data_IF_336708527990
#
_entry.id   IF_336708527990
#
_cell.length_a   1.000
_cell.length_b   1.000
_cell.length_c   1.000
_cell.angle_alpha   90.00
_cell.angle_beta   90.00
_cell.angle_gamma   90.00
#
_symmetry.space_group_name_H-M   'P 1'
#
loop_
_entity.id
_entity.type
_entity.pdbx_description
1 polymer ?
#
# COMPACT_ATOMS: atom_id res chain seq x y z
N UNK A 1 0.45 -18.19 18.41
CA UNK A 1 0.33 -17.57 19.51
C UNK A 1 -0.44 -16.46 18.91
N UNK A 2 -1.06 -15.63 18.82
CA UNK A 2 -1.25 -14.30 18.41
C UNK A 2 -0.79 -13.38 19.44
N UNK A 3 0.76 -12.90 19.91
CA UNK A 3 0.96 -12.32 20.36
C UNK A 3 0.66 -10.82 20.85
N UNK A 4 -0.49 -10.23 21.06
CA UNK A 4 -0.88 -9.12 21.09
C UNK A 4 -0.69 -8.63 22.26
N UNK A 5 0.65 -9.14 23.35
CA UNK A 5 1.08 -8.53 24.74
C UNK A 5 2.28 -8.09 24.39
N UNK A 6 2.74 -7.24 22.92
CA UNK A 6 3.56 -6.83 22.46
C UNK A 6 3.24 -5.15 22.25
N UNK A 7 4.20 -3.97 22.86
CA UNK A 7 3.73 -2.44 22.67
C UNK A 7 3.94 -2.74 21.19
N UNK A 8 3.28 -2.08 20.46
CA UNK A 8 3.66 -1.97 19.21
C UNK A 8 4.86 -0.84 19.30
N UNK A 9 5.58 -1.24 17.64
CA UNK A 9 6.94 -0.77 17.65
C UNK A 9 6.49 0.33 16.35
N UNK A 10 6.97 1.25 16.22
CA UNK A 10 6.59 2.46 15.23
C UNK A 10 7.93 2.21 14.00
N UNK A 11 7.82 2.47 13.47
CA UNK A 11 8.84 2.00 11.83
C UNK A 11 9.40 3.21 11.49
N UNK A 12 10.27 3.56 11.52
CA UNK A 12 11.05 5.16 10.41
C UNK A 12 11.81 4.49 9.59
N UNK A 13 11.19 4.38 8.54
CA UNK A 13 11.97 3.83 7.47
C UNK A 13 12.76 4.29 6.51
N UNK A 14 13.60 4.18 6.43
CA UNK A 14 15.12 5.68 5.19
C UNK A 14 14.33 5.42 4.08
N UNK A 15 14.72 6.99 3.84
CA UNK A 15 13.95 6.87 2.11
C UNK A 15 14.70 6.08 1.20
N UNK A 16 14.48 5.72 0.18
CA UNK A 16 15.93 5.05 -1.26
C UNK A 16 15.77 6.03 -1.95
N UNK A 17 16.76 5.69 -2.78
CA UNK A 17 16.56 6.37 -4.04
C UNK A 17 17.47 5.00 -4.40
N UNK A 18 17.12 5.04 -6.65
CA UNK A 18 17.30 4.09 -7.42
C UNK A 18 16.32 3.52 -8.23
N UNK A 19 17.02 3.20 -9.60
CA UNK A 19 16.15 2.55 -10.53
C UNK A 19 14.42 1.95 -10.43
N UNK A 20 14.76 0.97 -9.59
CA UNK A 20 13.95 0.27 -8.94
C UNK A 20 12.39 0.83 -8.30
N UNK A 21 12.94 2.41 -7.32
CA UNK A 21 12.36 3.00 -6.74
C UNK A 21 11.41 4.08 -7.60
N UNK A 22 12.16 4.30 -8.60
CA UNK A 22 11.72 5.35 -9.90
C UNK A 22 10.38 4.14 -10.54
N UNK A 23 10.81 3.07 -11.18
CA UNK A 23 10.06 2.23 -11.53
C UNK A 23 8.58 1.77 -10.48
N UNK A 24 8.71 1.74 -9.10
CA UNK A 24 7.61 1.52 -8.32
C UNK A 24 7.06 3.19 -8.04
N UNK A 25 7.88 4.33 -8.21
CA UNK A 25 6.78 5.16 -8.68
C UNK A 25 6.07 5.52 -9.98
N UNK A 26 6.61 4.67 -11.26
CA UNK A 26 5.78 5.11 -12.02
C UNK A 26 4.55 4.21 -11.99
N UNK A 27 4.53 3.10 -11.35
CA UNK A 27 3.72 1.75 -11.14
C UNK A 27 2.28 2.84 -10.36
N UNK A 28 3.15 3.42 -9.48
CA UNK A 28 2.04 4.06 -8.15
C UNK A 28 1.25 5.13 -8.87
N UNK A 29 1.84 6.13 -9.90
CA UNK A 29 1.56 7.06 -10.29
C UNK A 29 0.67 6.37 -11.88
N UNK A 30 1.09 5.19 -12.43
CA UNK A 30 0.09 4.27 -13.63
C UNK A 30 -1.76 4.06 -12.31
N UNK A 31 -1.20 3.83 -11.16
CA UNK A 31 -2.76 2.78 -10.79
C UNK A 31 -3.49 3.86 -10.05
N UNK A 32 -2.87 5.34 -9.65
CA UNK A 32 -3.40 6.33 -8.86
C UNK A 32 -4.10 7.02 -10.22
N UNK A 33 -3.72 7.17 -11.42
CA UNK A 33 -4.09 7.30 -12.90
C UNK A 33 -5.52 6.62 -13.15
N UNK A 34 -5.38 4.83 -12.96
CA UNK A 34 -6.21 4.20 -13.03
C UNK A 34 -7.45 4.48 -11.87
N UNK A 35 -6.92 5.02 -10.75
CA UNK A 35 -8.19 5.36 -9.66
C UNK A 35 -8.99 6.40 -9.98
N UNK A 36 -8.29 7.06 -10.81
CA UNK A 36 -8.60 8.89 -10.28
C UNK A 36 -9.25 9.26 -11.46
N UNK A 37 -8.61 8.37 -12.95
CA UNK A 37 -9.05 8.98 -14.40
C UNK A 37 -10.51 8.41 -14.47
N UNK A 38 -10.81 7.48 -14.81
CA UNK A 38 -11.61 6.50 -15.15
C UNK A 38 -13.53 7.00 -14.72
N UNK A 39 -13.63 7.38 -13.74
CA UNK A 39 -14.85 7.92 -13.45
C UNK A 39 -15.20 9.45 -14.23
N UNK A 40 -14.47 10.10 -14.56
CA UNK A 40 -14.33 11.30 -15.39
C UNK A 40 -14.36 11.31 -17.03
N UNK A 41 -13.94 10.36 -17.70
CA UNK A 41 -13.97 10.02 -18.62
C UNK A 41 -15.31 9.59 -19.09
N UNK A 42 -16.00 10.03 -20.09
CA UNK A 42 -17.25 9.57 -20.41
C UNK A 42 -17.24 9.11 -21.96
N UNK A 43 -18.04 7.84 -22.11
CA UNK A 43 -17.77 7.16 -23.24
C UNK A 43 -19.35 6.76 -23.16
N UNK A 44 -19.83 6.56 -24.32
CA UNK A 44 -21.15 6.09 -24.96
C UNK A 44 -22.04 7.23 -23.78
N UNK A 45 -22.11 8.31 -23.49
CA UNK A 45 -22.81 8.99 -22.35
C UNK A 45 -22.83 8.31 -21.18
N UNK A 46 -22.04 7.43 -20.46
CA UNK A 46 -21.81 7.32 -19.31
C UNK A 46 -20.21 6.96 -19.18
N UNK A 47 -19.53 7.38 -17.53
CA UNK A 47 -18.21 7.03 -16.83
C UNK A 47 -17.46 5.74 -17.80
N UNK A 48 -16.27 6.09 -18.15
CA UNK A 48 -15.39 4.44 -18.62
C UNK A 48 -15.59 3.34 -17.94
N UNK A 49 -15.20 3.50 -16.57
CA UNK A 49 -15.69 2.70 -15.86
C UNK A 49 -16.86 3.24 -14.38
N UNK A 50 -18.13 2.70 -14.44
CA UNK A 50 -19.47 2.97 -13.38
C UNK A 50 -19.59 1.86 -13.18
N UNK A 51 -20.00 1.63 -12.41
CA UNK A 51 -20.98 0.36 -11.21
C UNK A 51 -22.40 0.95 -10.23
N UNK A 52 -23.29 1.15 -11.54
CA UNK A 52 -25.08 1.41 -11.64
C UNK A 52 -25.35 -0.04 -10.77
N UNK A 53 -25.38 -0.18 -9.04
CA UNK A 53 -25.58 -0.65 -8.20
C UNK A 53 -27.00 -0.82 -8.47
N UNK A 54 -28.20 0.37 -8.00
CA UNK A 54 -29.22 0.28 -8.13
C UNK A 54 -30.05 -0.33 -9.75
N UNK A 55 -29.07 0.00 -10.69
CA UNK A 55 -29.35 -0.37 -11.99
C UNK A 55 -29.16 -1.72 -12.28
N UNK A 56 -28.18 -2.01 -11.34
CA UNK A 56 -27.71 -3.91 -11.49
C UNK A 56 -27.00 -3.98 -13.28
N UNK A 57 -25.78 -2.82 -13.43
CA UNK A 57 -25.25 -2.63 -14.80
C UNK A 57 -24.19 -1.98 -14.42
N UNK A 58 -22.76 -3.12 -15.09
CA UNK A 58 -21.44 -2.18 -14.78
C UNK A 58 -21.17 -1.93 -16.55
N UNK A 59 -20.83 -0.53 -16.70
CA UNK A 59 -20.22 0.53 -17.52
C UNK A 59 -19.01 0.45 -17.89
N UNK A 60 -18.41 -0.48 -19.09
CA UNK A 60 -16.87 -0.48 -18.75
C UNK A 60 -16.35 -0.07 -20.06
N UNK A 61 -15.92 0.94 -20.43
CA UNK A 61 -15.55 1.26 -21.57
C UNK A 61 -16.34 1.47 -22.78
N UNK A 62 -17.58 1.90 -22.51
CA UNK A 62 -18.34 1.93 -23.69
C UNK A 62 -19.96 0.60 -23.62
N UNK A 63 -18.90 -0.56 -22.90
CA UNK A 63 -19.96 -1.79 -22.78
C UNK A 63 -20.79 -1.81 -21.42
N UNK A 64 -22.28 -2.34 -21.74
CA UNK A 64 -22.81 -2.20 -20.68
C UNK A 64 -23.13 -3.99 -20.00
N UNK A 65 -22.49 -4.68 -19.07
CA UNK A 65 -22.56 -5.29 -18.64
C UNK A 65 -24.19 -5.73 -17.45
N UNK A 66 -24.91 -6.73 -17.90
CA UNK A 66 -25.96 -6.96 -16.78
C UNK A 66 -25.65 -8.32 -16.23
N UNK A 67 -26.93 -8.29 -15.65
CA UNK A 67 -26.66 -9.30 -14.29
C UNK A 67 -26.24 -11.16 -14.86
N UNK A 68 -27.44 -11.19 -16.38
CA UNK A 68 -26.94 -12.00 -17.41
C UNK A 68 -25.64 -12.96 -17.54
N UNK A 69 -24.95 -11.10 -17.84
CA UNK A 69 -23.40 -11.31 -18.22
C UNK A 69 -22.72 -11.68 -16.55
N UNK A 70 -22.77 -11.79 -15.69
CA UNK A 70 -22.48 -11.87 -14.15
C UNK A 70 -21.56 -12.83 -14.45
N UNK A 71 -21.30 -14.38 -15.29
CA UNK A 71 -20.15 -15.25 -15.71
C UNK A 71 -19.07 -15.06 -16.59
N UNK A 72 -19.34 -13.78 -17.04
CA UNK A 72 -17.74 -13.36 -17.38
C UNK A 72 -16.88 -12.24 -16.45
N UNK A 73 -17.86 -11.55 -15.38
CA UNK A 73 -17.50 -11.39 -14.22
C UNK A 73 -16.73 -12.47 -13.57
N UNK A 74 -17.44 -13.52 -13.37
CA UNK A 74 -16.59 -14.79 -12.42
C UNK A 74 -15.20 -15.19 -13.01
N UNK A 75 -15.36 -15.08 -14.31
CA UNK A 75 -14.31 -15.80 -15.46
C UNK A 75 -13.45 -14.86 -14.78
N UNK A 76 -13.40 -13.48 -15.13
CA UNK A 76 -12.45 -12.46 -14.84
C UNK A 76 -11.47 -12.46 -13.36
N UNK A 77 -12.67 -12.30 -12.82
CA UNK A 77 -11.97 -12.39 -11.42
C UNK A 77 -11.53 -13.52 -10.79
N UNK A 78 -11.91 -14.97 -11.68
CA UNK A 78 -11.01 -16.02 -11.12
C UNK A 78 -9.54 -16.14 -12.28
N UNK A 79 -10.27 -15.38 -13.63
CA UNK A 79 -8.49 -15.53 -14.39
C UNK A 79 -7.68 -14.43 -13.15
N UNK A 80 -7.96 -13.21 -13.22
CA UNK A 80 -7.65 -11.90 -11.89
C UNK A 80 -6.59 -13.08 -10.87
N UNK A 81 -7.19 -13.53 -10.06
CA UNK A 81 -7.11 -14.59 -8.86
C UNK A 81 -6.19 -15.45 -9.25
N UNK A 82 -6.41 -16.26 -10.22
CA UNK A 82 -4.88 -17.36 -10.65
C UNK A 82 -3.71 -16.25 -11.38
N UNK A 83 -4.08 -15.57 -12.26
CA UNK A 83 -2.69 -14.95 -12.79
C UNK A 83 -1.81 -14.36 -11.21
N UNK A 84 -2.55 -14.00 -10.17
CA UNK A 84 -1.70 -13.12 -8.96
C UNK A 84 -1.25 -14.54 -8.31
N UNK A 85 -1.93 -15.53 -8.16
CA UNK A 85 -1.01 -16.81 -7.61
C UNK A 85 0.30 -17.56 -8.65
N UNK A 86 -0.30 -17.56 -9.84
CA UNK A 86 0.99 -17.85 -10.97
C UNK A 86 2.11 -16.93 -10.81
N UNK A 87 1.72 -15.43 -10.85
CA UNK A 87 2.97 -15.14 -10.82
C UNK A 87 3.78 -14.43 -9.35
N UNK A 88 2.88 -14.41 -8.03
CA UNK A 88 3.61 -15.05 -6.95
C UNK A 88 4.26 -16.03 -6.79
N UNK A 89 4.15 -17.23 -7.37
CA UNK A 89 4.77 -18.76 -7.30
C UNK A 89 6.04 -18.61 -7.92
N UNK A 90 6.30 -17.67 -8.98
CA UNK A 90 7.29 -17.42 -10.11
C UNK A 90 8.23 -15.91 -8.98
N UNK A 91 7.61 -15.22 -8.63
CA UNK A 91 8.62 -13.84 -8.62
C UNK A 91 7.82 -13.36 -7.10
N UNK A 92 7.23 -14.13 -6.48
CA UNK A 92 6.87 -13.96 -4.70
C UNK A 92 6.50 -12.55 -4.61
N UNK A 93 6.84 -11.47 -3.72
CA UNK A 93 6.09 -10.65 -3.29
C UNK A 93 6.44 -9.22 -4.78
N UNK A 94 6.33 -9.58 -5.21
CA UNK A 94 6.36 -8.43 -6.72
C UNK A 94 4.98 -7.38 -6.51
N UNK A 95 4.10 -8.08 -6.35
CA UNK A 95 2.97 -7.40 -6.29
C UNK A 95 2.97 -6.86 -4.94
N UNK A 96 2.99 -7.35 -3.91
CA UNK A 96 3.38 -6.88 -2.50
C UNK A 96 4.05 -5.18 -2.27
N UNK A 97 5.04 -5.10 -3.12
CA UNK A 97 5.93 -4.13 -3.60
C UNK A 97 5.61 -3.00 -4.36
N UNK A 98 4.81 -3.39 -5.40
CA UNK A 98 4.91 -2.74 -6.52
C UNK A 98 3.37 -2.10 -6.67
N UNK A 99 2.20 -2.80 -6.56
CA UNK A 99 0.53 -2.79 -6.91
C UNK A 99 -0.14 -3.26 -5.70
N UNK A 100 0.07 -3.32 -5.09
CA UNK A 100 -0.90 -3.71 -3.33
C UNK A 100 -1.35 -1.93 -3.08
N UNK A 101 -2.49 -2.21 -2.94
CA UNK A 101 -3.08 -0.55 -2.45
C UNK A 101 -2.92 -0.06 -1.48
N UNK A 102 -2.63 -1.14 -0.38
CA UNK A 102 -2.04 -0.74 0.87
C UNK A 102 -0.15 0.03 0.86
N UNK A 103 1.03 -0.92 -0.04
CA UNK A 103 1.82 -0.26 0.13
C UNK A 103 1.86 1.01 -1.18
N UNK A 104 1.28 1.19 -2.00
CA UNK A 104 0.94 2.21 -3.31
C UNK A 104 0.75 3.75 -2.19
N UNK A 105 -0.31 3.22 -1.31
CA UNK A 105 -1.22 4.60 -0.70
C UNK A 105 0.38 4.90 0.64
N UNK A 106 0.67 3.96 1.26
CA UNK A 106 1.29 4.21 1.98
C UNK A 106 3.10 4.85 1.88
N UNK A 107 3.57 4.24 0.29
CA UNK A 107 4.73 4.82 0.21
C UNK A 107 4.77 5.87 -0.84
N UNK A 108 3.79 6.35 -1.63
CA UNK A 108 3.09 7.24 -2.22
C UNK A 108 2.80 8.39 -1.48
N UNK A 109 2.36 8.45 -0.62
CA UNK A 109 1.56 9.73 0.39
C UNK A 109 2.10 9.87 1.40
N UNK A 110 1.66 8.57 2.06
CA UNK A 110 1.95 8.66 3.70
C UNK A 110 3.35 9.16 4.15
N UNK A 111 4.21 8.41 3.70
CA UNK A 111 5.54 8.59 4.45
C UNK A 111 6.63 9.51 3.47
N UNK A 112 5.91 10.29 2.18
CA UNK A 112 6.78 11.25 1.51
C UNK A 112 6.05 12.72 1.97
N UNK A 113 4.77 12.29 2.65
CA UNK A 113 3.80 13.37 3.61
C UNK A 113 4.71 13.71 5.00
N UNK A 114 5.20 12.55 5.75
CA UNK A 114 5.61 12.58 6.90
C UNK A 114 6.98 13.01 6.81
N UNK A 115 7.70 12.61 6.13
CA UNK A 115 9.29 12.90 5.61
C UNK A 115 9.16 14.93 5.56
N UNK A 116 8.41 15.71 4.94
CA UNK A 116 8.05 16.39 4.58
C UNK A 116 7.84 17.21 5.44
N UNK A 117 6.92 16.99 6.36
CA UNK A 117 6.41 17.64 7.73
C UNK A 117 7.01 17.36 9.31
N UNK A 118 7.84 16.44 9.06
CA UNK A 118 8.24 15.94 10.57
C UNK A 118 9.82 15.47 9.85
N UNK A 119 10.14 15.45 8.60
CA UNK A 119 11.74 15.71 8.59
C UNK A 119 12.64 14.23 8.35
N UNK A 120 13.57 13.98 8.04
CA UNK A 120 14.26 12.55 8.02
C UNK A 120 13.50 11.34 8.96
N UNK A 121 14.34 10.22 8.90
CA UNK A 121 14.18 9.14 9.48
C UNK A 121 14.47 9.03 10.77
N UNK A 122 15.41 9.97 11.18
CA UNK A 122 16.23 10.21 12.35
C UNK A 122 15.53 11.13 13.58
N UNK A 123 15.23 12.33 12.73
CA UNK A 123 14.60 13.41 13.41
C UNK A 123 13.26 13.10 13.81
N UNK A 124 12.18 11.83 12.87
CA UNK A 124 10.81 11.81 13.36
C UNK A 124 11.28 10.70 14.43
N UNK A 125 12.06 9.65 14.64
CA UNK A 125 12.57 8.48 15.93
C UNK A 125 12.59 9.76 16.88
N UNK A 126 13.52 10.67 16.81
CA UNK A 126 13.98 11.60 17.97
C UNK A 126 12.80 12.24 18.62
N UNK A 127 12.16 12.98 17.39
CA UNK A 127 11.13 13.52 17.58
C UNK A 127 10.00 12.81 18.88
N UNK A 128 10.03 11.81 18.28
CA UNK A 128 8.50 10.74 18.94
C UNK A 128 9.27 10.57 20.18
N UNK A 129 10.54 9.97 20.46
CA UNK A 129 11.25 9.66 21.73
C UNK A 129 11.39 11.13 22.47
N UNK A 130 11.10 11.93 21.88
CA UNK A 130 11.23 13.63 22.69
C UNK A 130 9.73 14.00 23.75
N UNK A 131 10.26 15.19 24.37
CA UNK A 131 8.75 15.78 25.26
C UNK A 131 8.02 16.38 23.84
N UNK A 132 6.93 16.09 24.11
CA UNK A 132 5.86 17.24 23.54
C UNK A 132 6.31 18.77 23.66
N UNK A 133 6.78 19.45 22.62
CA UNK A 133 7.14 20.43 22.32
C UNK A 133 5.99 21.35 21.30
N UNK A 134 5.69 22.42 21.38
CA UNK A 134 4.90 23.56 20.13
C UNK A 134 5.21 22.72 18.89
N UNK A 135 7.22 22.46 18.28
CA UNK A 135 7.09 22.25 17.01
C UNK A 135 6.62 20.76 16.96
N UNK A 136 6.52 19.80 17.71
CA UNK A 136 6.29 18.29 17.76
C UNK A 136 4.33 18.52 17.60
N UNK A 137 3.50 18.93 18.26
CA UNK A 137 2.51 19.40 18.30
C UNK A 137 2.03 19.43 16.91
N UNK A 138 2.54 21.13 16.43
CA UNK A 138 1.49 21.28 15.42
C UNK A 138 1.86 20.43 13.97
N UNK A 139 3.34 19.72 13.74
CA UNK A 139 3.68 18.86 12.86
C UNK A 139 2.61 17.84 12.84
N UNK A 140 2.76 17.12 14.31
CA UNK A 140 1.84 16.18 14.67
C UNK A 140 -0.16 16.41 13.82
N UNK A 141 -0.23 17.64 14.42
CA UNK A 141 -1.36 18.49 13.96
C UNK A 141 -1.69 18.16 12.54
N UNK A 142 -0.79 19.02 11.58
CA UNK A 142 -1.02 19.05 10.24
C UNK A 142 -0.61 17.95 9.50
N UNK A 143 0.22 16.79 10.00
CA UNK A 143 0.30 15.28 9.78
C UNK A 143 -1.25 14.73 9.77
N UNK A 144 -1.65 14.76 11.13
CA UNK A 144 -3.20 13.88 11.09
C UNK A 144 -4.41 14.95 10.06
N UNK A 145 -4.30 16.15 9.83
CA UNK A 145 -5.24 16.88 9.44
C UNK A 145 -4.87 16.38 7.82
N UNK A 146 -3.70 16.08 7.00
CA UNK A 146 -2.99 16.14 5.98
C UNK A 146 -3.76 14.58 5.94
N UNK A 147 -3.84 13.34 6.44
CA UNK A 147 -4.14 12.38 6.52
C UNK A 147 -5.57 11.96 6.34
N UNK A 148 -6.36 12.67 7.04
CA UNK A 148 -7.37 13.22 7.08
C UNK A 148 -8.10 13.73 5.40
N UNK A 149 -7.44 15.00 4.96
CA UNK A 149 -8.17 14.89 3.96
C UNK A 149 -7.30 14.07 2.28
N UNK A 150 -6.64 13.69 2.65
CA UNK A 150 -6.00 12.13 1.75
C UNK A 150 -6.82 11.31 1.35
N UNK A 151 -7.25 10.60 3.04
CA UNK A 151 -8.61 9.61 3.41
C UNK A 151 -9.61 10.22 2.64
N UNK A 152 -10.50 11.45 2.94
CA UNK A 152 -11.67 11.55 2.43
C UNK A 152 -11.12 12.22 0.80
N UNK A 153 -10.07 12.11 0.05
CA UNK A 153 -9.90 12.42 -1.15
C UNK A 153 -10.06 10.98 -2.25
N UNK A 154 -9.70 10.06 -1.14
CA UNK A 154 -9.63 8.70 -1.90
C UNK A 154 -11.15 8.00 -1.95
N UNK A 155 -11.80 8.22 -0.60
CA UNK A 155 -13.04 8.16 -0.31
C UNK A 155 -13.82 8.39 -1.67
N UNK A 156 -13.67 10.10 -2.01
CA UNK A 156 -14.63 10.24 -2.98
C UNK A 156 -14.51 9.62 -4.19
N UNK A 157 -12.58 9.78 -4.53
CA UNK A 157 -12.00 8.88 -6.06
C UNK A 157 -12.61 7.48 -6.13
N UNK A 158 -12.65 6.57 -4.70
CA UNK A 158 -13.20 5.63 -4.88
C UNK A 158 -15.33 5.62 -5.21
N UNK A 159 -15.68 6.37 -3.65
CA UNK A 159 -17.30 6.45 -4.40
C UNK A 159 -17.80 7.10 -5.77
N UNK A 160 -16.86 7.42 -6.81
CA UNK A 160 -17.47 8.14 -8.21
C UNK A 160 -17.65 6.93 -8.61
N UNK A 161 -16.68 5.75 -8.32
CA UNK A 161 -16.92 4.64 -9.65
C UNK A 161 -17.85 3.95 -9.71
N UNK A 162 -19.30 4.26 -8.01
CA UNK A 162 -20.11 3.92 -8.04
C UNK A 162 -21.78 5.33 -7.86
N UNK A 163 -21.14 6.48 -7.26
CA UNK A 163 -22.74 7.58 -7.73
C UNK A 163 -22.04 8.45 -8.55
N UNK A 164 -21.24 8.22 -9.77
CA UNK A 164 -21.15 9.22 -10.27
C UNK A 164 -20.08 10.41 -10.34
N UNK A 165 -18.61 10.50 -10.85
CA UNK A 165 -18.14 11.59 -10.36
C UNK A 165 -18.45 12.73 -10.58
N UNK A 166 -19.77 13.50 -11.14
CA UNK A 166 -19.61 14.81 -11.44
C UNK A 166 -21.00 15.04 -10.26
N UNK A 167 -21.68 14.63 -10.07
CA UNK A 167 -22.82 14.37 -8.49
C UNK A 167 -22.08 14.35 -7.49
N UNK A 168 -20.98 13.38 -7.33
CA UNK A 168 -20.78 13.57 -6.30
C UNK A 168 -19.54 14.57 -5.95
N UNK A 169 -18.96 15.21 -6.58
CA UNK A 169 -17.56 16.42 -6.62
C UNK A 169 -18.70 17.83 -6.75
N UNK A 170 -19.53 17.81 -7.14
CA UNK A 170 -20.24 19.27 -7.26
C UNK A 170 -21.21 19.51 -6.16
N UNK A 171 -21.63 18.24 -5.48
CA UNK A 171 -22.57 18.82 -4.18
C UNK A 171 -23.81 18.23 -4.55
N UNK A 172 -24.04 16.96 -5.69
CA UNK A 172 -25.52 17.31 -5.85
C UNK A 172 -25.53 15.07 -5.66
N UNK A 173 -25.07 14.80 -4.77
CA UNK A 173 -25.05 13.14 -4.53
C UNK A 173 -26.06 13.47 -3.78
N UNK A 174 -26.59 11.98 -3.36
CA UNK A 174 -27.60 11.88 -1.89
C UNK A 174 -26.61 11.58 -0.56
N UNK A 175 -27.27 11.98 0.14
CA UNK A 175 -27.77 11.27 1.54
C UNK A 175 -26.38 10.33 1.93
N UNK A 176 -26.92 9.21 1.35
CA UNK A 176 -26.23 7.70 1.18
C UNK A 176 -24.69 7.96 0.92
N UNK A 177 -24.40 8.10 -0.69
CA UNK A 177 -23.47 8.28 -0.76
C UNK A 177 -22.46 8.82 -0.11
N UNK A 178 -22.82 10.54 0.59
CA UNK A 178 -21.67 11.36 1.23
C UNK A 178 -21.32 10.61 2.82
N UNK A 179 -22.68 10.03 3.32
CA UNK A 179 -22.22 8.90 4.64
C UNK A 179 -21.24 7.58 3.87
N UNK A 180 -21.66 7.24 2.99
CA UNK A 180 -20.70 6.11 2.31
C UNK A 180 -19.44 6.63 2.22
N UNK A 181 -18.88 7.98 1.86
CA UNK A 181 -17.60 8.78 2.12
C UNK A 181 -17.43 9.08 2.95
N UNK A 182 -18.20 9.22 3.95
CA UNK A 182 -17.56 9.40 5.44
C UNK A 182 -17.44 8.56 6.35
N UNK A 183 -18.00 6.58 5.90
CA UNK A 183 -17.44 5.62 6.35
C UNK A 183 -16.37 5.33 6.04
N UNK A 184 -15.58 5.19 4.41
CA UNK A 184 -14.93 4.88 3.60
C UNK A 184 -13.74 6.09 4.23
N UNK A 185 -13.89 7.17 4.51
CA UNK A 185 -12.89 8.02 5.20
C UNK A 185 -12.25 8.01 6.68
N UNK A 186 -13.85 7.42 6.88
CA UNK A 186 -13.59 7.15 8.80
C UNK A 186 -12.16 5.40 8.64
N UNK A 187 -12.64 4.63 7.93
CA UNK A 187 -11.77 3.56 7.80
C UNK A 187 -10.47 3.76 7.18
N UNK A 188 -10.07 4.29 6.50
CA UNK A 188 -9.05 4.24 5.45
C UNK A 188 -8.36 5.65 6.57
N UNK A 189 -8.71 6.75 7.18
CA UNK A 189 -8.01 7.42 7.87
C UNK A 189 -7.34 7.05 8.90
N UNK A 190 -8.62 5.56 9.64
CA UNK A 190 -7.65 5.47 10.72
C UNK A 190 -6.28 4.21 10.12
N UNK A 191 -6.68 3.46 9.12
CA UNK A 191 -5.68 2.86 8.19
C UNK A 191 -4.38 3.35 7.94
N UNK A 192 -4.85 4.11 7.25
CA UNK A 192 -3.34 4.89 7.43
C UNK A 192 -2.63 6.21 7.92
N UNK A 193 -3.48 6.50 8.66
CA UNK A 193 -2.75 7.46 9.56
C UNK A 193 -2.14 6.25 11.11
N UNK A 194 -2.93 5.63 11.30
CA UNK A 194 -2.92 4.61 12.64
C UNK A 194 -2.33 3.38 11.94
N UNK A 195 -3.26 2.29 11.29
CA UNK A 195 -2.87 0.83 11.35
C UNK A 195 -1.53 0.94 10.68
N UNK A 196 -1.96 1.16 9.18
CA UNK A 196 -0.71 1.25 8.35
C UNK A 196 0.02 -0.03 8.13
N UNK A 197 0.95 -0.67 8.33
CA UNK A 197 1.87 -2.18 8.32
C UNK A 197 1.33 -3.06 8.87
N UNK A 198 0.83 -2.70 10.25
CA UNK A 198 -0.43 -3.70 10.74
C UNK A 198 -1.49 -4.85 10.08
N UNK A 199 -2.06 -3.77 9.10
CA UNK A 199 -2.39 -4.56 7.90
C UNK A 199 -1.94 -5.34 7.20
N UNK A 200 -0.54 -5.65 6.81
CA UNK A 200 0.46 -6.87 6.30
C UNK A 200 0.16 -7.48 7.24
N UNK A 201 0.52 -7.38 8.27
CA UNK A 201 1.29 -8.41 9.19
C UNK A 201 0.04 -9.44 9.85
N UNK A 202 -1.36 -8.40 9.84
CA UNK A 202 -2.33 -9.16 10.80
C UNK A 202 -3.84 -9.21 10.10
N UNK A 203 -3.96 -8.15 9.30
CA UNK A 203 -5.39 -8.41 8.32
C UNK A 203 -5.16 -9.31 6.76
N UNK A 204 -4.35 -9.09 6.25
CA UNK A 204 -3.93 -9.36 5.00
C UNK A 204 -3.88 -10.52 4.64
N UNK A 205 -5.35 -11.50 4.17
CA UNK A 205 -5.69 -12.77 4.27
C UNK A 205 -3.78 -12.85 3.08
N UNK A 206 -4.26 -11.98 1.86
CA UNK A 206 -3.09 -12.60 0.53
C UNK A 206 -1.51 -12.82 1.68
N UNK A 207 -1.35 -11.94 2.51
CA UNK A 207 0.19 -12.29 2.86
C UNK A 207 0.45 -13.34 3.29
N UNK A 208 -0.80 -14.25 4.05
CA UNK A 208 -0.93 -15.47 4.35
C UNK A 208 -0.40 -16.66 3.15
N UNK A 209 -1.42 -16.56 2.79
CA UNK A 209 -1.56 -17.19 1.74
C UNK A 209 0.05 -17.16 1.14
N UNK A 210 0.60 -16.29 0.43
CA UNK A 210 2.14 -16.22 -0.06
C UNK A 210 2.75 -17.11 0.23
N UNK A 211 2.92 -17.69 1.42
CA UNK A 211 3.74 -18.88 2.28
C UNK A 211 3.60 -19.95 1.55
N UNK A 212 2.52 -20.34 1.35
CA UNK A 212 1.91 -21.84 0.81
C UNK A 212 2.01 -21.63 -1.00
N UNK A 213 2.51 -20.35 -1.66
CA UNK A 213 2.47 -20.61 -2.95
C UNK A 213 3.90 -19.92 -3.20
N UNK A 214 5.07 -19.89 -2.27
CA UNK A 214 6.44 -19.62 -2.52
C UNK A 214 6.90 -20.95 -2.38
N UNK A 215 7.96 -21.19 -3.20
CA UNK A 215 8.65 -22.28 -2.77
C UNK A 215 10.08 -21.97 -3.55
N UNK A 216 11.52 -22.61 -3.24
CA UNK A 216 12.94 -23.15 -3.21
C UNK A 216 13.04 -22.37 -4.45
N UNK A 217 12.29 -22.59 -5.63
CA UNK A 217 12.56 -22.35 -6.82
C UNK A 217 12.24 -20.10 -6.78
N UNK A 218 11.02 -19.96 -6.21
CA UNK A 218 10.50 -18.65 -6.31
C UNK A 218 11.39 -17.61 -5.94
N UNK A 219 11.73 -16.86 -7.14
CA UNK A 219 12.81 -15.84 -7.10
C UNK A 219 12.14 -14.77 -5.81
N UNK A 220 13.03 -14.89 -4.49
CA UNK A 220 12.45 -13.87 -3.43
C UNK A 220 14.18 -13.50 -2.67
N UNK A 221 14.18 -12.30 -2.33
CA UNK A 221 14.86 -10.94 -1.85
C UNK A 221 15.13 -12.20 -0.35
N UNK A 222 16.30 -12.65 -0.78
CA UNK A 222 16.76 -13.37 0.97
C UNK A 222 18.59 -13.04 1.26
N UNK A 223 18.66 -12.98 2.43
CA UNK A 223 20.00 -13.13 2.29
C UNK A 223 21.08 -14.49 2.21
N UNK A 224 21.79 -14.32 1.57
CA UNK A 224 22.16 -15.64 0.93
C UNK A 224 23.66 -15.73 2.18
N UNK A 225 23.38 -16.70 2.62
CA UNK A 225 24.41 -16.85 4.24
C UNK A 225 26.12 -17.32 3.78
N UNK A 226 26.00 -18.22 2.35
CA UNK A 226 27.43 -18.23 1.73
C UNK A 226 28.32 -17.11 1.39
N UNK A 227 27.29 -16.16 1.06
CA UNK A 227 27.92 -14.90 -0.05
C UNK A 227 28.52 -13.80 1.52
N UNK A 228 27.54 -13.98 2.36
CA UNK A 228 27.60 -12.90 3.21
C UNK A 228 28.36 -13.38 4.73
N UNK A 229 28.47 -14.66 5.43
CA UNK A 229 29.23 -15.19 6.20
C UNK A 229 30.53 -14.93 5.62
N UNK A 230 31.74 -14.88 7.40
CA UNK A 230 31.10 -14.31 7.92
C UNK A 230 31.59 -12.87 8.27
N UNK A 231 30.95 -12.08 9.11
CA UNK A 231 30.53 -10.90 8.80
C UNK A 231 31.70 -10.54 9.34
N UNK A 232 32.04 -9.21 8.77
CA UNK A 232 33.25 -8.11 9.39
C UNK A 232 33.66 -7.53 8.58
N UNK A 233 34.79 -6.58 8.76
CA UNK A 233 35.78 -5.47 7.97
C UNK A 233 35.58 -5.58 6.72
N UNK A 234 35.36 -5.27 5.57
CA UNK A 234 36.20 -4.98 3.94
C UNK A 234 37.40 -5.30 4.08
N UNK A 235 38.13 -4.82 4.96
CA UNK A 235 39.48 -4.72 4.91
C UNK A 235 39.99 -6.05 5.98
N UNK A 236 39.45 -6.84 6.25
CA UNK A 236 39.67 -8.08 7.18
C UNK A 236 40.15 -9.57 5.78
N UNK A 237 40.82 -10.11 6.34
CA UNK A 237 41.25 -11.63 5.16
C UNK A 237 39.85 -12.49 6.11
N UNK A 238 39.65 -12.97 5.10
CA UNK A 238 38.03 -14.15 5.42
C UNK A 238 36.80 -14.10 6.00
N UNK A 239 36.89 -12.12 5.46
CA UNK A 239 35.03 -11.86 5.88
C UNK A 239 33.92 -11.87 4.67
N UNK A 240 32.93 -11.96 4.72
CA UNK A 240 32.45 -12.50 4.15
C UNK A 240 31.39 -11.02 3.07
N UNK A 241 30.47 -10.41 2.34
CA UNK A 241 30.20 -9.24 1.54
C UNK A 241 29.07 -8.61 2.65
N UNK A 242 28.77 -9.65 3.87
CA UNK A 242 27.71 -8.56 4.84
C UNK A 242 28.94 -7.56 5.87
N UNK A 243 28.54 -6.72 6.03
CA UNK A 243 29.48 -5.83 7.38
C UNK A 243 28.73 -4.99 8.53
N UNK A 244 27.68 -5.65 8.43
CA UNK A 244 26.53 -5.46 9.60
C UNK A 244 26.27 -4.28 10.05
N UNK A 245 26.39 -3.38 9.27
CA UNK A 245 25.58 -1.97 8.88
C UNK A 245 23.80 -1.71 9.22
N UNK A 246 23.26 -2.63 9.15
CA UNK A 246 21.63 -2.83 9.49
C UNK A 246 20.97 -2.08 8.60
N UNK A 247 21.20 -1.66 7.41
CA UNK A 247 20.98 -0.94 6.28
C UNK A 247 19.25 -1.70 6.25
N UNK A 248 19.64 -3.07 5.92
CA UNK A 248 18.34 -3.95 5.25
C UNK A 248 16.86 -3.58 6.38
N UNK A 249 17.46 -3.53 8.30
CA UNK A 249 16.18 -2.88 8.52
C UNK A 249 15.73 -1.57 8.46
N UNK A 250 16.73 -0.91 8.49
CA UNK A 250 16.49 0.42 8.61
C UNK A 250 15.47 1.21 7.26
N UNK A 251 16.48 0.50 5.83
CA UNK A 251 15.12 0.88 4.65
C UNK A 251 13.76 -0.29 4.35
N UNK A 252 13.89 -1.15 5.11
CA UNK A 252 12.90 -2.29 4.86
C UNK A 252 11.34 -1.33 5.82
N UNK A 253 10.35 -1.35 4.59
CA UNK A 253 9.07 -0.67 5.57
C UNK A 253 8.50 -1.42 6.49
N UNK A 254 8.61 -2.55 6.55
CA UNK A 254 8.50 -3.81 7.67
C UNK A 254 9.53 -3.79 8.24
N UNK A 255 10.41 -3.31 8.54
CA UNK A 255 11.28 -3.23 9.88
C UNK A 255 12.16 -4.60 10.03
N UNK A 256 12.26 -5.56 8.95
CA UNK A 256 12.71 -7.18 9.08
C UNK A 256 14.45 -7.06 8.76
N UNK A 257 14.67 -8.09 9.90
CA UNK A 257 16.25 -8.20 8.91
C UNK A 257 16.54 -9.52 8.34
N UNK A 258 17.06 -9.17 6.60
CA UNK A 258 16.64 -10.27 5.88
C UNK A 258 17.55 -11.34 6.41
N UNK A 259 18.64 -11.09 7.35
CA UNK A 259 19.82 -12.19 7.90
C UNK A 259 18.78 -13.28 8.71
N UNK A 260 17.46 -13.20 9.42
CA UNK A 260 16.70 -13.85 9.73
C UNK A 260 15.63 -14.66 9.05
N UNK A 261 15.69 -14.51 7.97
CA UNK A 261 15.70 -15.60 6.68
C UNK A 261 14.22 -14.98 5.96
N UNK A 262 13.30 -15.88 6.05
CA UNK A 262 11.76 -15.62 5.29
C UNK A 262 11.01 -15.27 6.67
N UNK A 263 10.49 -14.08 6.70
CA UNK A 263 9.63 -13.34 7.79
C UNK A 263 8.51 -13.32 7.09
N UNK A 264 7.38 -13.71 7.85
CA UNK A 264 5.61 -13.90 7.61
C UNK A 264 5.64 -12.06 7.29
N UNK A 265 6.28 -11.08 7.96
CA UNK A 265 6.25 -9.70 7.50
C UNK A 265 6.29 -8.98 6.13
N UNK A 266 7.23 -9.60 6.05
CA UNK A 266 8.28 -10.00 4.33
C UNK A 266 7.13 -10.17 3.42
#
# INVERSE_FOLDING_TARGET
MLGFAAKRQWLYPQSVRGPWQRLRWATFALLHLILFAPPWIVVDGAPAIWIDLPGRKVHLLGAIFTTSDTIFLLFLLLFTAFSLFFFTSLFGRLWCGFACPQTVFLDAWVRPFEEWIEGGWVERRRRDEGRWTFDKAWRKAVKWGVFLALSFLVAMAFMSYFAGARELWTGQAGLVEYSLVGIFTAVWYFDLAWFREQFCNYLCPYARFQGALTDAETITIQYDINRGEPRGVPEAKDTGGCIDCGKCVFVCPQGIDIRDGFQLEC
#
